data_IF_027952631102
#
_entry.id   IF_027952631102
#
_cell.length_a   1.000
_cell.length_b   1.000
_cell.length_c   1.000
_cell.angle_alpha   90.00
_cell.angle_beta   90.00
_cell.angle_gamma   90.00
#
_symmetry.space_group_name_H-M   'P 1'
#
loop_
_entity.id
_entity.type
_entity.pdbx_description
1 polymer ?
2 non-polymer ?
3 water ?
#
# COMPACT_ATOMS: atom_id res chain seq x y z
N UNK A 7 -6.10 2.76 30.02
CA UNK A 7 -5.86 4.23 30.17
C UNK A 7 -5.73 4.93 28.81
N UNK A 8 -5.09 6.10 28.79
CA UNK A 8 -4.64 6.73 27.55
C UNK A 8 -3.46 5.94 26.96
N UNK A 9 -3.00 4.95 27.73
CA UNK A 9 -1.96 4.00 27.29
C UNK A 9 -2.46 3.26 26.07
N UNK A 10 -3.74 2.91 26.10
CA UNK A 10 -4.37 2.00 25.15
C UNK A 10 -4.56 2.60 23.77
N UNK A 11 -5.02 3.85 23.72
CA UNK A 11 -5.11 4.62 22.47
C UNK A 11 -3.74 4.77 21.83
N UNK A 12 -2.72 5.10 22.63
CA UNK A 12 -1.36 5.30 22.13
C UNK A 12 -0.78 4.02 21.58
N UNK A 13 -0.92 2.93 22.34
CA UNK A 13 -0.43 1.64 21.93
C UNK A 13 -1.16 1.09 20.72
N UNK A 14 -2.48 1.29 20.62
CA UNK A 14 -3.19 0.82 19.45
C UNK A 14 -2.61 1.48 18.21
N UNK A 15 -2.48 2.80 18.25
CA UNK A 15 -1.92 3.55 17.12
C UNK A 15 -0.52 3.13 16.79
N UNK A 16 0.36 3.18 17.78
CA UNK A 16 1.78 2.86 17.56
C UNK A 16 2.04 1.43 17.12
N UNK A 17 1.40 0.45 17.76
CA UNK A 17 1.65 -0.96 17.47
C UNK A 17 1.10 -1.34 16.08
N UNK A 18 -0.03 -0.76 15.69
CA UNK A 18 -0.60 -0.93 14.35
C UNK A 18 0.37 -0.41 13.30
N UNK A 19 0.80 0.85 13.48
CA UNK A 19 1.79 1.47 12.57
C UNK A 19 3.09 0.67 12.47
N UNK A 20 3.58 0.19 13.60
CA UNK A 20 4.77 -0.64 13.62
C UNK A 20 4.58 -1.94 12.83
N UNK A 21 3.48 -2.67 13.13
CA UNK A 21 3.15 -3.89 12.38
C UNK A 21 3.05 -3.64 10.90
N UNK A 22 2.44 -2.50 10.52
CA UNK A 22 2.24 -2.18 9.11
C UNK A 22 3.53 -1.83 8.38
N UNK A 23 4.47 -1.21 9.10
CA UNK A 23 5.84 -0.94 8.60
C UNK A 23 6.58 -2.21 8.17
N UNK A 24 6.22 -3.35 8.80
CA UNK A 24 6.71 -4.67 8.39
C UNK A 24 5.81 -5.45 7.43
N UNK A 25 4.49 -5.38 7.63
CA UNK A 25 3.52 -6.11 6.80
C UNK A 25 3.54 -5.65 5.35
N UNK A 26 3.92 -4.40 5.10
CA UNK A 26 4.03 -3.91 3.72
C UNK A 26 5.00 -4.77 2.92
N UNK A 27 6.00 -5.33 3.61
CA UNK A 27 7.05 -6.16 3.01
C UNK A 27 6.54 -7.57 2.64
N UNK A 28 5.40 -7.92 3.22
CA UNK A 28 4.72 -9.16 2.92
C UNK A 28 3.48 -8.86 2.09
N UNK A 29 3.43 -7.65 1.51
CA UNK A 29 2.38 -7.21 0.59
C UNK A 29 0.99 -6.91 1.17
N UNK A 30 0.93 -6.63 2.47
CA UNK A 30 -0.35 -6.37 3.12
C UNK A 30 -0.26 -5.36 4.31
N UNK A 31 -1.30 -5.34 5.14
CA UNK A 31 -1.49 -4.35 6.20
C UNK A 31 -2.60 -4.86 7.09
N UNK A 32 -2.69 -4.30 8.29
CA UNK A 32 -3.86 -4.45 9.15
C UNK A 32 -4.44 -3.04 9.28
N UNK A 33 -5.69 -2.95 9.73
CA UNK A 33 -6.38 -1.68 9.90
C UNK A 33 -6.88 -1.55 11.35
N UNK A 34 -7.33 -2.67 11.91
CA UNK A 34 -7.92 -2.74 13.24
C UNK A 34 -7.21 -3.83 14.04
N UNK A 35 -6.30 -3.44 14.92
CA UNK A 35 -5.44 -4.37 15.65
C UNK A 35 -6.19 -5.35 16.57
N UNK A 36 -7.42 -5.00 16.96
CA UNK A 36 -8.19 -5.97 17.78
C UNK A 36 -9.15 -6.88 16.98
N UNK A 37 -9.15 -6.72 15.65
CA UNK A 37 -9.86 -7.64 14.75
C UNK A 37 -8.91 -8.40 13.81
N UNK A 38 -7.91 -7.72 13.28
CA UNK A 38 -7.14 -8.22 12.15
C UNK A 38 -6.05 -9.29 12.40
N UNK A 39 -5.83 -9.65 13.67
CA UNK A 39 -4.97 -10.77 14.05
C UNK A 39 -5.77 -11.95 14.62
N UNK A 40 -7.10 -11.85 14.64
CA UNK A 40 -7.94 -12.90 15.23
C UNK A 40 -7.87 -14.27 14.50
N UNK A 41 -7.73 -14.25 13.18
CA UNK A 41 -7.53 -15.50 12.43
C UNK A 41 -6.08 -16.05 12.40
N UNK A 42 -5.14 -15.28 12.96
CA UNK A 42 -3.73 -15.65 13.03
C UNK A 42 -2.89 -15.50 11.77
N UNK A 43 -3.52 -15.25 10.61
CA UNK A 43 -2.79 -15.27 9.33
C UNK A 43 -1.73 -14.15 9.16
N UNK A 44 -2.12 -12.92 9.46
CA UNK A 44 -1.23 -11.77 9.31
C UNK A 44 -0.26 -11.70 10.48
N UNK A 45 -0.61 -12.36 11.59
CA UNK A 45 0.27 -12.52 12.74
C UNK A 45 1.46 -13.42 12.39
N UNK A 46 1.16 -14.56 11.79
CA UNK A 46 2.17 -15.45 11.22
C UNK A 46 3.04 -14.75 10.15
N UNK A 47 2.39 -14.00 9.25
CA UNK A 47 3.10 -13.23 8.24
C UNK A 47 4.06 -12.19 8.84
N UNK A 48 3.59 -11.46 9.85
CA UNK A 48 4.41 -10.49 10.56
C UNK A 48 5.68 -11.14 11.12
N UNK A 49 5.53 -12.29 11.75
CA UNK A 49 6.64 -13.02 12.33
C UNK A 49 7.65 -13.49 11.28
N UNK A 50 7.14 -13.88 10.12
CA UNK A 50 7.99 -14.27 9.00
C UNK A 50 8.86 -13.09 8.50
N UNK A 51 8.27 -11.91 8.37
CA UNK A 51 8.99 -10.73 7.89
C UNK A 51 10.09 -10.29 8.85
N UNK A 52 9.75 -10.21 10.15
CA UNK A 52 10.65 -9.63 11.13
C UNK A 52 11.77 -10.59 11.52
N UNK A 53 11.57 -11.89 11.28
CA UNK A 53 12.60 -12.91 11.60
C UNK A 53 13.37 -13.37 10.37
N UNK A 54 12.76 -13.21 9.19
CA UNK A 54 13.37 -13.69 7.93
C UNK A 54 13.17 -15.18 7.75
N UNK A 55 12.35 -15.80 8.61
CA UNK A 55 12.20 -17.27 8.68
C UNK A 55 10.78 -17.70 8.33
N UNK A 56 10.66 -18.94 7.90
CA UNK A 56 9.38 -19.48 7.48
C UNK A 56 8.68 -20.15 8.65
N UNK A 57 7.37 -19.91 8.76
CA UNK A 57 6.60 -20.53 9.82
C UNK A 57 5.85 -21.68 9.13
N UNK A 58 5.25 -22.61 9.91
CA UNK A 58 4.45 -23.65 9.24
C UNK A 58 3.30 -23.08 8.40
N UNK A 59 2.78 -23.92 7.50
CA UNK A 59 1.63 -23.58 6.64
C UNK A 59 0.42 -23.24 7.52
N UNK A 60 -0.23 -22.11 7.24
CA UNK A 60 -1.45 -21.72 7.93
C UNK A 60 -2.65 -22.52 7.44
N UNK A 61 -3.71 -22.57 8.25
CA UNK A 61 -4.98 -23.13 7.81
C UNK A 61 -5.93 -21.99 7.43
N UNK A 62 -6.55 -22.11 6.27
CA UNK A 62 -7.29 -20.98 5.73
C UNK A 62 -8.79 -21.20 5.80
N UNK A 63 -9.18 -22.23 6.54
CA UNK A 63 -10.56 -22.67 6.65
C UNK A 63 -11.60 -21.77 7.30
N UNK A 64 -11.21 -20.75 8.04
CA UNK A 64 -12.23 -19.82 8.62
C UNK A 64 -13.08 -20.36 9.80
N UNK A 65 -12.81 -21.58 10.26
CA UNK A 65 -13.43 -22.05 11.49
C UNK A 65 -12.59 -21.67 12.66
N UNK A 66 -13.19 -21.66 13.85
CA UNK A 66 -12.48 -21.24 15.01
C UNK A 66 -11.22 -22.10 15.32
N UNK A 67 -11.26 -23.42 15.06
CA UNK A 67 -10.07 -24.30 15.25
C UNK A 67 -8.88 -23.83 14.44
N UNK A 68 -9.16 -23.49 13.18
CA UNK A 68 -8.10 -23.07 12.25
C UNK A 68 -7.39 -21.84 12.81
N UNK A 69 -8.17 -20.89 13.30
CA UNK A 69 -7.66 -19.62 13.77
C UNK A 69 -6.86 -19.86 15.04
N UNK A 70 -7.36 -20.74 15.92
CA UNK A 70 -6.65 -21.17 17.13
C UNK A 70 -5.32 -21.84 16.76
N UNK A 71 -5.37 -22.72 15.76
CA UNK A 71 -4.17 -23.42 15.31
C UNK A 71 -3.14 -22.47 14.72
N UNK A 72 -3.60 -21.51 13.93
CA UNK A 72 -2.76 -20.46 13.38
C UNK A 72 -2.12 -19.61 14.47
N UNK A 73 -2.90 -19.18 15.45
CA UNK A 73 -2.37 -18.37 16.53
C UNK A 73 -1.38 -19.16 17.39
N UNK A 74 -1.65 -20.44 17.67
CA UNK A 74 -0.67 -21.28 18.33
C UNK A 74 0.64 -21.45 17.55
N UNK A 75 0.57 -21.54 16.22
CA UNK A 75 1.77 -21.61 15.39
C UNK A 75 2.64 -20.37 15.62
N UNK A 76 1.98 -19.23 15.72
CA UNK A 76 2.65 -17.97 15.95
C UNK A 76 3.24 -17.93 17.36
N UNK A 77 2.48 -18.35 18.35
CA UNK A 77 2.96 -18.34 19.73
C UNK A 77 4.10 -19.34 19.95
N UNK A 78 3.98 -20.51 19.33
CA UNK A 78 5.01 -21.54 19.43
C UNK A 78 6.32 -21.01 18.85
N UNK A 79 6.22 -20.27 17.75
CA UNK A 79 7.37 -19.64 17.13
C UNK A 79 8.04 -18.57 17.99
N UNK A 80 7.25 -17.66 18.55
CA UNK A 80 7.76 -16.70 19.51
C UNK A 80 8.48 -17.40 20.65
N UNK A 81 7.87 -18.44 21.22
CA UNK A 81 8.51 -19.24 22.30
C UNK A 81 9.82 -19.94 21.88
N UNK A 82 9.90 -20.37 20.62
CA UNK A 82 11.14 -21.02 20.12
C UNK A 82 12.34 -20.05 20.04
N UNK A 83 12.07 -18.75 20.18
CA UNK A 83 13.09 -17.68 20.18
C UNK A 83 13.41 -17.27 21.61
N UNK A 84 12.96 -18.10 22.55
CA UNK A 84 13.44 -18.02 23.92
C UNK A 84 12.56 -17.12 24.75
N UNK A 85 11.39 -16.80 24.20
CA UNK A 85 10.41 -15.95 24.88
C UNK A 85 9.56 -16.79 25.84
N UNK A 86 9.50 -16.36 27.08
CA UNK A 86 8.61 -16.99 28.04
C UNK A 86 7.30 -16.21 28.05
N UNK A 87 6.29 -16.74 27.37
CA UNK A 87 4.99 -16.09 27.28
C UNK A 87 4.26 -16.10 28.61
N UNK A 88 3.68 -14.97 28.96
CA UNK A 88 2.97 -14.80 30.22
C UNK A 88 1.55 -14.27 29.98
N UNK A 89 0.55 -15.00 30.50
CA UNK A 89 -0.87 -14.60 30.37
C UNK A 89 -1.27 -14.29 28.91
N UNK A 90 -0.84 -15.14 27.97
CA UNK A 90 -1.25 -15.04 26.55
C UNK A 90 -1.66 -16.44 26.10
N UNK A 91 -2.89 -16.58 25.61
CA UNK A 91 -3.40 -17.85 25.10
C UNK A 91 -4.06 -17.65 23.75
N UNK A 92 -4.02 -18.66 22.88
CA UNK A 92 -4.55 -18.53 21.49
C UNK A 92 -6.08 -18.28 21.44
N UNK A 93 -6.82 -18.88 22.36
CA UNK A 93 -8.27 -18.77 22.32
C UNK A 93 -8.69 -17.33 22.54
N UNK A 94 -8.02 -16.66 23.47
CA UNK A 94 -8.39 -15.31 23.88
C UNK A 94 -8.00 -14.29 22.78
N UNK A 95 -6.91 -14.57 22.06
CA UNK A 95 -6.53 -13.80 20.87
C UNK A 95 -7.57 -13.96 19.72
N UNK A 96 -7.92 -15.21 19.44
CA UNK A 96 -8.91 -15.53 18.42
C UNK A 96 -10.26 -14.89 18.77
N UNK A 97 -10.60 -14.90 20.06
CA UNK A 97 -11.86 -14.35 20.56
C UNK A 97 -11.87 -12.81 20.72
N UNK A 98 -10.74 -12.17 20.40
CA UNK A 98 -10.68 -10.71 20.34
C UNK A 98 -10.39 -9.96 21.63
N UNK A 99 -9.68 -10.59 22.56
CA UNK A 99 -9.23 -9.88 23.77
C UNK A 99 -8.23 -8.78 23.42
N UNK A 100 -8.65 -7.52 23.51
CA UNK A 100 -7.88 -6.37 23.04
C UNK A 100 -6.60 -6.08 23.85
N UNK A 101 -6.71 -6.07 25.18
CA UNK A 101 -5.57 -5.88 26.06
C UNK A 101 -4.52 -6.98 25.85
N UNK A 102 -4.96 -8.25 25.75
CA UNK A 102 -4.05 -9.38 25.52
C UNK A 102 -3.37 -9.29 24.17
N UNK A 103 -4.12 -8.85 23.16
CA UNK A 103 -3.58 -8.65 21.82
C UNK A 103 -2.50 -7.58 21.85
N UNK A 104 -2.78 -6.44 22.50
CA UNK A 104 -1.72 -5.43 22.61
C UNK A 104 -0.48 -5.99 23.31
N UNK A 105 -0.70 -6.75 24.38
CA UNK A 105 0.38 -7.39 25.15
C UNK A 105 1.21 -8.32 24.30
N UNK A 106 0.55 -9.07 23.44
CA UNK A 106 1.24 -10.01 22.58
C UNK A 106 2.05 -9.25 21.51
N UNK A 107 1.51 -8.19 20.94
CA UNK A 107 2.29 -7.38 19.98
C UNK A 107 3.51 -6.70 20.62
N UNK A 108 3.38 -6.17 21.82
CA UNK A 108 4.55 -5.67 22.56
C UNK A 108 5.65 -6.72 22.78
N UNK A 109 5.26 -7.92 23.18
CA UNK A 109 6.17 -9.05 23.30
C UNK A 109 6.98 -9.29 22.02
N UNK A 110 6.27 -9.23 20.88
CA UNK A 110 6.88 -9.35 19.57
C UNK A 110 7.89 -8.21 19.26
N UNK A 111 7.48 -6.97 19.47
CA UNK A 111 8.37 -5.82 19.31
C UNK A 111 9.64 -5.98 20.16
N UNK A 112 9.46 -6.31 21.44
CA UNK A 112 10.56 -6.40 22.39
C UNK A 112 11.60 -7.47 21.96
N UNK A 113 11.11 -8.65 21.56
CA UNK A 113 11.96 -9.75 21.13
C UNK A 113 12.64 -9.51 19.78
N UNK A 114 11.85 -9.09 18.79
CA UNK A 114 12.28 -9.03 17.37
C UNK A 114 12.84 -7.67 16.88
N UNK A 115 12.64 -6.61 17.67
CA UNK A 115 13.13 -5.28 17.32
C UNK A 115 14.13 -4.77 18.35
N UNK A 116 13.96 -5.20 19.59
CA UNK A 116 14.73 -4.63 20.69
C UNK A 116 15.84 -5.51 21.30
N UNK A 117 15.48 -6.74 21.62
CA UNK A 117 16.34 -7.65 22.36
C UNK A 117 17.75 -7.77 21.81
N UNK A 118 17.87 -7.91 20.49
CA UNK A 118 19.15 -8.18 19.88
C UNK A 118 20.02 -6.94 19.66
N UNK A 119 19.49 -5.75 19.97
CA UNK A 119 20.27 -4.49 19.98
C UNK A 119 21.49 -4.67 20.89
N UNK A 120 22.67 -4.39 20.35
CA UNK A 120 23.93 -4.49 21.12
C UNK A 120 24.76 -3.22 20.97
N UNK A 121 24.93 -2.50 22.09
CA UNK A 121 25.65 -1.23 22.12
C UNK A 121 26.70 -1.22 23.22
N UNK A 122 27.97 -1.07 22.84
CA UNK A 122 29.11 -1.28 23.75
C UNK A 122 28.92 -2.63 24.44
N UNK A 123 28.93 -2.66 25.76
CA UNK A 123 28.63 -3.91 26.46
C UNK A 123 27.20 -4.05 27.05
N UNK A 124 26.25 -3.25 26.55
CA UNK A 124 24.86 -3.35 27.00
C UNK A 124 23.95 -3.84 25.85
N UNK A 125 22.83 -4.49 26.18
CA UNK A 125 21.93 -4.95 25.15
C UNK A 125 20.47 -4.61 25.42
N UNK A 126 19.60 -4.88 24.43
CA UNK A 126 18.16 -4.77 24.60
C UNK A 126 17.75 -3.35 24.98
N UNK A 127 16.76 -3.20 25.87
CA UNK A 127 16.19 -1.88 26.23
C UNK A 127 17.29 -0.94 26.76
N UNK A 128 18.19 -1.50 27.56
CA UNK A 128 19.29 -0.75 28.17
C UNK A 128 20.26 -0.28 27.09
N UNK A 129 20.47 -1.12 26.08
CA UNK A 129 21.37 -0.80 24.99
C UNK A 129 20.80 0.30 24.11
N UNK A 130 19.50 0.20 23.81
CA UNK A 130 18.81 1.22 23.03
C UNK A 130 18.88 2.59 23.74
N UNK A 131 18.68 2.62 25.05
CA UNK A 131 18.87 3.86 25.83
C UNK A 131 20.29 4.43 25.72
N UNK A 132 21.32 3.62 26.00
CA UNK A 132 22.72 4.07 25.89
C UNK A 132 23.04 4.67 24.49
N UNK A 133 22.61 3.97 23.45
CA UNK A 133 22.74 4.46 22.08
C UNK A 133 22.14 5.86 21.91
N UNK A 134 20.92 6.07 22.41
CA UNK A 134 20.27 7.40 22.34
C UNK A 134 21.02 8.47 23.14
N UNK A 135 21.55 8.10 24.31
CA UNK A 135 22.36 9.00 25.11
C UNK A 135 23.70 9.36 24.43
N UNK A 136 24.32 8.37 23.78
CA UNK A 136 25.58 8.60 23.04
C UNK A 136 25.38 9.55 21.87
N UNK A 137 24.36 9.26 21.05
CA UNK A 137 24.06 10.04 19.86
C UNK A 137 23.56 11.44 20.17
N UNK A 138 22.85 11.59 21.28
CA UNK A 138 22.35 12.93 21.63
C UNK A 138 23.19 13.70 22.67
N UNK A 139 24.36 13.17 23.04
CA UNK A 139 25.17 13.79 24.10
C UNK A 139 25.41 15.29 23.93
N UNK A 140 25.83 15.73 22.73
CA UNK A 140 26.22 17.15 22.63
C UNK A 140 25.07 18.18 22.43
N UNK A 141 23.84 17.67 22.23
CA UNK A 141 22.69 18.51 21.84
C UNK A 141 22.05 19.27 22.98
N UNK A 142 21.87 20.56 22.75
CA UNK A 142 21.35 21.50 23.75
C UNK A 142 19.94 21.14 24.13
N UNK A 143 19.70 21.11 25.45
CA UNK A 143 18.38 20.83 26.00
C UNK A 143 17.86 19.40 25.75
N UNK A 144 18.77 18.49 25.43
CA UNK A 144 18.41 17.09 25.36
C UNK A 144 19.08 16.40 26.53
N UNK A 145 18.33 15.59 27.25
CA UNK A 145 18.93 14.67 28.20
C UNK A 145 18.08 13.42 28.26
N UNK A 146 18.47 12.40 27.53
CA UNK A 146 17.71 11.14 27.47
C UNK A 146 18.00 10.31 28.73
N UNK A 147 16.97 10.05 29.52
CA UNK A 147 17.12 9.29 30.76
C UNK A 147 16.09 8.20 30.82
N UNK A 148 15.25 8.15 29.78
CA UNK A 148 14.13 7.23 29.76
C UNK A 148 13.47 7.24 28.41
N UNK A 149 12.42 6.44 28.28
CA UNK A 149 11.64 6.42 27.03
C UNK A 149 10.26 7.01 27.22
N UNK A 150 10.17 8.03 28.07
CA UNK A 150 8.91 8.75 28.24
C UNK A 150 9.14 10.27 28.24
N UNK A 151 9.22 10.90 29.39
CA UNK A 151 9.30 12.36 29.46
C UNK A 151 10.52 12.99 28.73
N UNK A 152 11.61 12.22 28.58
CA UNK A 152 12.81 12.66 27.83
C UNK A 152 12.52 12.98 26.36
N UNK A 153 11.41 12.45 25.85
CA UNK A 153 11.09 12.49 24.40
C UNK A 153 9.98 13.45 24.07
N UNK A 154 9.35 13.93 25.14
CA UNK A 154 8.11 14.67 25.08
C UNK A 154 8.21 16.04 24.40
N UNK A 155 9.35 16.72 24.56
CA UNK A 155 9.47 18.03 23.89
C UNK A 155 9.91 18.00 22.40
N UNK A 156 10.21 16.82 21.88
CA UNK A 156 10.53 16.68 20.45
C UNK A 156 11.99 16.84 20.07
N UNK A 157 12.76 17.51 20.91
CA UNK A 157 14.17 17.81 20.62
C UNK A 157 15.05 16.57 20.48
N UNK A 158 14.87 15.58 21.34
CA UNK A 158 15.68 14.34 21.24
C UNK A 158 15.47 13.58 19.92
N UNK A 159 14.22 13.45 19.47
CA UNK A 159 13.95 12.92 18.10
C UNK A 159 14.76 13.66 17.03
N UNK A 160 14.68 15.00 17.03
CA UNK A 160 15.43 15.83 16.09
C UNK A 160 16.95 15.71 16.22
N UNK A 161 17.47 15.69 17.45
CA UNK A 161 18.88 15.48 17.72
C UNK A 161 19.37 14.13 17.19
N UNK A 162 18.62 13.06 17.47
CA UNK A 162 18.90 11.71 16.97
C UNK A 162 19.02 11.63 15.44
N UNK A 163 18.06 12.26 14.73
CA UNK A 163 18.09 12.29 13.27
C UNK A 163 19.23 13.17 12.76
N UNK A 164 19.44 14.32 13.42
CA UNK A 164 20.48 15.25 13.02
C UNK A 164 21.88 14.65 13.14
N UNK A 165 22.14 13.90 14.20
CA UNK A 165 23.44 13.34 14.38
C UNK A 165 23.82 12.37 13.26
N UNK A 166 22.84 11.74 12.63
CA UNK A 166 23.15 10.82 11.55
C UNK A 166 23.08 11.49 10.20
N UNK A 167 22.11 12.39 10.07
CA UNK A 167 21.80 13.04 8.80
C UNK A 167 21.63 14.53 9.06
N UNK A 168 22.75 15.28 9.28
CA UNK A 168 22.63 16.68 9.70
C UNK A 168 21.94 17.57 8.67
N UNK A 169 21.99 17.17 7.41
CA UNK A 169 21.39 17.94 6.30
C UNK A 169 19.85 17.99 6.32
N UNK A 170 19.25 17.08 7.09
CA UNK A 170 17.79 16.94 7.14
C UNK A 170 17.14 17.77 8.25
N UNK A 171 17.95 18.23 9.21
CA UNK A 171 17.44 18.89 10.43
C UNK A 171 18.17 20.21 10.67
N UNK A 172 17.44 21.30 10.80
CA UNK A 172 18.00 22.54 11.30
C UNK A 172 17.81 22.65 12.77
N UNK A 173 18.70 22.02 13.47
CA UNK A 173 18.50 21.84 14.92
C UNK A 173 18.40 23.12 15.75
N UNK A 174 19.18 24.14 15.38
CA UNK A 174 19.25 25.40 16.15
C UNK A 174 18.00 26.25 16.02
N UNK A 175 17.21 25.96 15.01
CA UNK A 175 15.97 26.67 14.76
C UNK A 175 14.88 26.26 15.76
N UNK A 176 15.03 25.08 16.36
CA UNK A 176 13.99 24.45 17.20
C UNK A 176 13.84 24.99 18.63
N UNK A 177 12.60 25.28 19.00
CA UNK A 177 12.29 25.86 20.30
C UNK A 177 11.75 24.82 21.30
N UNK A 178 12.45 24.66 22.41
CA UNK A 178 12.02 23.76 23.48
C UNK A 178 10.54 23.95 23.86
N UNK A 179 10.09 25.21 23.94
CA UNK A 179 8.70 25.54 24.31
C UNK A 179 7.70 25.45 23.14
N UNK A 180 8.11 24.80 22.06
CA UNK A 180 7.28 24.56 20.89
C UNK A 180 7.30 23.05 20.58
N UNK A 181 6.81 22.22 21.52
CA UNK A 181 7.01 20.77 21.38
C UNK A 181 6.25 20.14 20.21
N UNK A 182 5.04 20.63 19.92
CA UNK A 182 4.26 20.10 18.80
C UNK A 182 4.96 20.31 17.47
N UNK A 183 5.56 21.48 17.27
CA UNK A 183 6.33 21.75 16.06
C UNK A 183 7.55 20.83 15.95
N UNK A 184 8.30 20.70 17.04
CA UNK A 184 9.49 19.83 17.06
C UNK A 184 9.15 18.37 16.74
N UNK A 185 8.11 17.86 17.38
CA UNK A 185 7.65 16.48 17.19
C UNK A 185 7.24 16.18 15.75
N UNK A 186 6.40 17.04 15.18
CA UNK A 186 5.99 16.89 13.78
C UNK A 186 7.11 17.04 12.76
N UNK A 187 8.06 17.92 13.03
CA UNK A 187 9.25 18.04 12.19
C UNK A 187 10.00 16.71 12.08
N UNK A 188 10.25 16.08 13.23
CA UNK A 188 10.99 14.83 13.27
C UNK A 188 10.19 13.70 12.63
N UNK A 189 8.90 13.63 12.96
CA UNK A 189 8.00 12.60 12.42
C UNK A 189 7.96 12.66 10.89
N UNK A 190 7.80 13.89 10.37
CA UNK A 190 7.74 14.15 8.93
C UNK A 190 9.06 13.84 8.21
N UNK A 191 10.18 14.26 8.79
CA UNK A 191 11.51 13.98 8.23
C UNK A 191 11.81 12.47 8.18
N UNK A 192 11.52 11.77 9.27
CA UNK A 192 11.69 10.32 9.33
C UNK A 192 10.82 9.60 8.32
N UNK A 193 9.57 10.06 8.16
CA UNK A 193 8.63 9.42 7.23
C UNK A 193 9.05 9.53 5.75
N UNK A 194 9.53 10.73 5.40
CA UNK A 194 9.87 11.10 4.04
C UNK A 194 11.27 10.63 3.63
N UNK A 195 12.24 10.80 4.52
CA UNK A 195 13.65 10.58 4.19
C UNK A 195 14.23 9.26 4.69
N UNK A 196 13.67 8.70 5.77
CA UNK A 196 14.23 7.50 6.37
C UNK A 196 13.32 6.30 6.20
N UNK A 197 12.17 6.49 5.54
CA UNK A 197 11.12 5.46 5.36
C UNK A 197 10.70 4.82 6.68
N UNK A 198 10.64 5.64 7.74
CA UNK A 198 10.04 5.23 9.02
C UNK A 198 8.65 5.83 9.14
N UNK A 199 7.63 4.98 9.00
CA UNK A 199 6.27 5.49 9.06
C UNK A 199 5.97 6.15 10.40
N UNK A 200 5.07 7.13 10.37
CA UNK A 200 4.62 7.79 11.59
C UNK A 200 3.94 6.79 12.51
N UNK A 201 4.39 6.74 13.76
CA UNK A 201 3.88 5.82 14.76
C UNK A 201 3.41 6.55 16.01
N UNK A 202 3.75 7.83 16.13
CA UNK A 202 3.36 8.62 17.32
C UNK A 202 2.52 9.83 16.91
N UNK A 203 1.59 10.23 17.77
CA UNK A 203 0.79 11.43 17.55
C UNK A 203 1.38 12.55 18.44
N UNK A 204 1.78 13.65 17.81
CA UNK A 204 2.40 14.79 18.51
C UNK A 204 1.52 15.33 19.65
N UNK A 205 0.23 15.54 19.37
CA UNK A 205 -0.74 16.03 20.37
C UNK A 205 -0.78 15.16 21.61
N UNK A 206 -0.97 13.85 21.42
CA UNK A 206 -0.98 12.86 22.50
C UNK A 206 0.26 12.95 23.35
N UNK A 207 1.42 13.06 22.71
CA UNK A 207 2.69 13.11 23.40
C UNK A 207 2.74 14.34 24.34
N UNK A 208 2.40 15.51 23.79
CA UNK A 208 2.38 16.78 24.50
C UNK A 208 1.26 16.84 25.57
N UNK A 209 0.09 16.29 25.24
CA UNK A 209 -1.07 16.37 26.12
C UNK A 209 -1.18 15.24 27.17
N UNK A 210 -0.18 14.35 27.22
CA UNK A 210 -0.08 13.37 28.30
C UNK A 210 1.04 13.82 29.23
N UNK A 211 0.81 13.71 30.54
CA UNK A 211 1.84 13.98 31.54
C UNK A 211 3.06 13.08 31.28
N UNK A 212 2.79 11.77 31.24
CA UNK A 212 3.80 10.74 31.00
C UNK A 212 3.40 9.92 29.76
N UNK A 213 4.10 10.12 28.62
CA UNK A 213 3.77 9.35 27.41
C UNK A 213 4.04 7.84 27.59
N UNK A 214 3.31 6.99 26.86
CA UNK A 214 3.48 5.54 27.02
C UNK A 214 4.88 5.13 26.56
N UNK A 215 5.66 4.50 27.46
CA UNK A 215 7.05 4.16 27.13
C UNK A 215 7.26 3.01 26.12
N UNK A 216 6.40 2.01 26.13
CA UNK A 216 6.39 0.94 25.13
C UNK A 216 6.21 1.48 23.71
N UNK A 217 5.30 2.45 23.58
CA UNK A 217 5.02 3.10 22.31
C UNK A 217 6.23 3.89 21.87
N UNK A 218 6.88 4.59 22.82
CA UNK A 218 8.09 5.36 22.49
C UNK A 218 9.30 4.48 22.10
N UNK A 219 9.58 3.45 22.89
CA UNK A 219 10.60 2.43 22.56
C UNK A 219 10.41 1.79 21.18
N UNK A 220 9.17 1.42 20.87
CA UNK A 220 8.79 0.87 19.54
C UNK A 220 9.27 1.81 18.42
N UNK A 221 8.91 3.10 18.52
CA UNK A 221 9.24 4.07 17.49
C UNK A 221 10.75 4.31 17.42
N UNK A 222 11.38 4.55 18.58
CA UNK A 222 12.82 4.77 18.68
C UNK A 222 13.65 3.58 18.16
N UNK A 223 13.20 2.35 18.41
CA UNK A 223 13.91 1.18 17.90
C UNK A 223 14.00 1.17 16.39
N UNK A 224 12.98 1.70 15.72
CA UNK A 224 12.97 1.77 14.24
C UNK A 224 13.99 2.76 13.70
N UNK A 225 14.24 3.84 14.46
CA UNK A 225 15.36 4.74 14.20
C UNK A 225 16.68 4.01 14.35
N UNK A 226 16.81 3.20 15.42
CA UNK A 226 18.03 2.45 15.64
C UNK A 226 18.33 1.59 14.43
N UNK A 227 17.32 0.87 13.94
CA UNK A 227 17.53 -0.03 12.82
C UNK A 227 17.71 0.70 11.48
N UNK A 228 17.12 1.89 11.32
CA UNK A 228 17.32 2.68 10.10
C UNK A 228 18.78 3.12 9.99
N UNK A 229 19.36 3.44 11.14
CA UNK A 229 20.68 4.01 11.19
C UNK A 229 21.80 2.99 11.43
N UNK A 230 21.46 1.70 11.53
CA UNK A 230 22.43 0.68 11.93
C UNK A 230 23.34 0.19 10.82
N UNK A 231 22.92 0.36 9.56
CA UNK A 231 23.73 -0.07 8.37
C UNK A 231 24.95 0.79 8.02
N UNK A 232 25.28 1.76 8.88
CA UNK A 232 26.37 2.69 8.60
C UNK A 232 27.69 2.38 9.33
N UNK A 233 28.77 2.99 8.84
CA UNK A 233 30.06 3.22 9.56
C UNK A 233 31.07 2.07 9.49
N UNK B 5 -9.60 21.48 -4.10
CA UNK B 5 -8.58 20.52 -3.69
C UNK B 5 -8.58 19.28 -4.58
N UNK B 6 -7.44 18.62 -4.68
CA UNK B 6 -7.37 17.34 -5.40
C UNK B 6 -6.57 16.35 -4.56
N UNK B 7 -7.15 15.16 -4.37
CA UNK B 7 -6.52 14.14 -3.57
C UNK B 7 -5.68 13.19 -4.45
N UNK B 8 -4.77 12.44 -3.82
CA UNK B 8 -3.90 11.49 -4.51
C UNK B 8 -4.72 10.58 -5.44
N UNK B 9 -5.79 10.00 -4.92
CA UNK B 9 -6.60 9.08 -5.70
C UNK B 9 -6.94 9.66 -7.07
N UNK B 10 -7.31 10.94 -7.13
CA UNK B 10 -7.83 11.51 -8.35
C UNK B 10 -6.74 11.76 -9.41
N UNK B 11 -5.56 12.20 -8.97
CA UNK B 11 -4.38 12.36 -9.83
C UNK B 11 -4.01 11.02 -10.46
N UNK B 12 -3.91 9.98 -9.63
CA UNK B 12 -3.59 8.62 -10.10
C UNK B 12 -4.60 8.12 -11.12
N UNK B 13 -5.89 8.24 -10.81
CA UNK B 13 -6.93 7.77 -11.75
C UNK B 13 -7.00 8.52 -13.06
N UNK B 14 -6.80 9.83 -13.03
CA UNK B 14 -6.74 10.62 -14.27
C UNK B 14 -5.68 10.10 -15.21
N UNK B 15 -4.46 9.94 -14.71
CA UNK B 15 -3.32 9.52 -15.55
C UNK B 15 -3.49 8.09 -16.05
N UNK B 16 -3.95 7.21 -15.16
CA UNK B 16 -4.12 5.80 -15.50
C UNK B 16 -5.29 5.57 -16.44
N UNK B 17 -6.47 6.12 -16.10
CA UNK B 17 -7.63 6.03 -16.98
C UNK B 17 -7.39 6.67 -18.35
N UNK B 18 -6.71 7.81 -18.38
CA UNK B 18 -6.36 8.43 -19.67
C UNK B 18 -5.46 7.49 -20.52
N UNK B 19 -4.40 6.98 -19.92
CA UNK B 19 -3.53 6.00 -20.58
C UNK B 19 -4.29 4.74 -21.05
N UNK B 20 -5.21 4.24 -20.22
CA UNK B 20 -5.98 3.07 -20.61
C UNK B 20 -6.84 3.39 -21.83
N UNK B 21 -7.44 4.60 -21.85
CA UNK B 21 -8.32 4.98 -22.97
C UNK B 21 -7.54 5.04 -24.28
N UNK B 22 -6.33 5.60 -24.19
CA UNK B 22 -5.43 5.74 -25.32
C UNK B 22 -4.88 4.44 -25.87
N UNK B 23 -4.70 3.45 -24.98
CA UNK B 23 -4.33 2.09 -25.36
C UNK B 23 -5.33 1.44 -26.33
N UNK B 24 -6.59 1.85 -26.26
CA UNK B 24 -7.63 1.37 -27.17
C UNK B 24 -7.89 2.36 -28.32
N UNK B 25 -8.04 3.64 -28.00
CA UNK B 25 -8.31 4.67 -29.00
C UNK B 25 -7.32 4.65 -30.16
N UNK B 26 -6.10 4.21 -29.86
CA UNK B 26 -5.03 4.14 -30.88
C UNK B 26 -5.38 3.18 -32.01
N UNK B 27 -6.19 2.15 -31.70
CA UNK B 27 -6.65 1.19 -32.70
C UNK B 27 -7.66 1.79 -33.65
N UNK B 28 -8.15 2.99 -33.31
CA UNK B 28 -9.10 3.71 -34.15
C UNK B 28 -8.50 5.03 -34.67
N UNK B 29 -7.18 5.07 -34.72
CA UNK B 29 -6.42 6.23 -35.20
C UNK B 29 -6.58 7.53 -34.44
N UNK B 30 -6.73 7.47 -33.11
CA UNK B 30 -6.88 8.69 -32.29
C UNK B 30 -6.39 8.54 -30.83
N UNK B 31 -6.46 9.63 -30.08
CA UNK B 31 -5.97 9.78 -28.72
C UNK B 31 -6.72 10.93 -28.07
N UNK B 32 -6.75 10.93 -26.74
CA UNK B 32 -7.23 12.05 -25.95
C UNK B 32 -6.02 12.57 -25.19
N UNK B 33 -6.08 13.80 -24.69
CA UNK B 33 -5.00 14.36 -23.91
C UNK B 33 -5.48 14.72 -22.53
N UNK B 34 -6.68 15.29 -22.50
CA UNK B 34 -7.26 15.91 -21.33
C UNK B 34 -8.62 15.24 -21.15
N UNK B 35 -8.68 14.30 -20.21
CA UNK B 35 -9.88 13.48 -19.95
C UNK B 35 -11.09 14.35 -19.50
N UNK B 36 -10.78 15.53 -18.93
CA UNK B 36 -11.74 16.55 -18.53
C UNK B 36 -12.43 17.24 -19.71
N UNK B 37 -11.79 17.20 -20.88
CA UNK B 37 -12.29 17.95 -22.05
C UNK B 37 -12.62 17.08 -23.25
N UNK B 38 -11.82 16.03 -23.47
CA UNK B 38 -11.87 15.34 -24.75
C UNK B 38 -13.01 14.32 -24.93
N UNK B 39 -13.85 14.13 -23.92
CA UNK B 39 -15.02 13.27 -24.04
C UNK B 39 -16.33 14.07 -24.03
N UNK B 40 -16.21 15.39 -23.94
CA UNK B 40 -17.36 16.29 -23.87
C UNK B 40 -18.33 16.23 -25.06
N UNK B 41 -17.80 15.98 -26.27
CA UNK B 41 -18.67 15.93 -27.46
C UNK B 41 -19.13 14.53 -27.83
N UNK B 42 -18.68 13.53 -27.05
CA UNK B 42 -19.19 12.17 -27.18
C UNK B 42 -18.52 11.34 -28.25
N UNK B 43 -17.86 11.99 -29.20
CA UNK B 43 -17.23 11.31 -30.35
C UNK B 43 -16.23 10.19 -29.99
N UNK B 44 -15.22 10.51 -29.17
CA UNK B 44 -14.18 9.53 -28.81
C UNK B 44 -14.63 8.56 -27.75
N UNK B 45 -15.65 8.97 -27.00
CA UNK B 45 -16.30 8.05 -26.07
C UNK B 45 -16.96 6.91 -26.86
N UNK B 46 -17.73 7.25 -27.91
CA UNK B 46 -18.32 6.25 -28.83
C UNK B 46 -17.27 5.37 -29.54
N UNK B 47 -16.20 5.99 -30.05
CA UNK B 47 -15.10 5.24 -30.66
C UNK B 47 -14.50 4.27 -29.65
N UNK B 48 -14.30 4.75 -28.42
CA UNK B 48 -13.74 3.90 -27.38
C UNK B 48 -14.59 2.62 -27.15
N UNK B 49 -15.91 2.80 -27.07
CA UNK B 49 -16.84 1.71 -26.83
C UNK B 49 -16.91 0.72 -27.99
N UNK B 50 -16.72 1.21 -29.22
CA UNK B 50 -16.63 0.34 -30.42
C UNK B 50 -15.36 -0.50 -30.41
N UNK B 51 -14.25 0.11 -30.00
CA UNK B 51 -12.97 -0.61 -29.98
C UNK B 51 -12.97 -1.73 -28.94
N UNK B 52 -13.47 -1.44 -27.73
CA UNK B 52 -13.31 -2.39 -26.62
C UNK B 52 -14.37 -3.49 -26.67
N UNK B 53 -15.47 -3.23 -27.38
CA UNK B 53 -16.55 -4.18 -27.58
C UNK B 53 -16.48 -4.91 -28.93
N UNK B 54 -15.76 -4.37 -29.91
CA UNK B 54 -15.79 -4.91 -31.27
C UNK B 54 -17.12 -4.71 -31.99
N UNK B 55 -17.98 -3.84 -31.47
CA UNK B 55 -19.35 -3.66 -32.00
C UNK B 55 -19.57 -2.22 -32.45
N UNK B 56 -20.44 -2.02 -33.44
CA UNK B 56 -20.72 -0.69 -33.96
C UNK B 56 -21.79 0.01 -33.14
N UNK B 57 -21.59 1.29 -32.89
CA UNK B 57 -22.60 2.11 -32.25
C UNK B 57 -23.32 2.91 -33.36
N UNK B 58 -24.49 3.51 -33.04
CA UNK B 58 -25.14 4.39 -34.04
C UNK B 58 -24.19 5.49 -34.49
N UNK B 59 -24.38 5.99 -35.70
CA UNK B 59 -23.61 7.10 -36.26
C UNK B 59 -23.64 8.34 -35.33
N UNK B 60 -22.46 8.95 -35.08
CA UNK B 60 -22.41 10.14 -34.21
C UNK B 60 -22.96 11.38 -34.93
N UNK B 61 -23.26 12.43 -34.16
CA UNK B 61 -23.56 13.75 -34.73
C UNK B 61 -22.36 14.65 -34.58
N UNK B 62 -21.91 15.20 -35.70
CA UNK B 62 -20.66 15.99 -35.74
C UNK B 62 -20.89 17.52 -35.81
N UNK B 63 -22.14 17.96 -35.72
CA UNK B 63 -22.48 19.36 -35.91
C UNK B 63 -22.04 20.36 -34.84
N UNK B 64 -21.49 19.86 -33.73
CA UNK B 64 -20.81 20.71 -32.73
C UNK B 64 -21.73 21.54 -31.84
N UNK B 65 -23.03 21.38 -31.98
CA UNK B 65 -23.97 22.03 -31.09
C UNK B 65 -24.20 21.19 -29.84
N UNK B 66 -24.59 21.84 -28.73
CA UNK B 66 -24.75 21.13 -27.47
C UNK B 66 -25.69 19.94 -27.58
N UNK B 67 -26.78 20.11 -28.32
CA UNK B 67 -27.73 19.00 -28.51
C UNK B 67 -27.10 17.75 -29.19
N UNK B 68 -26.24 17.96 -30.18
CA UNK B 68 -25.49 16.86 -30.85
C UNK B 68 -24.58 16.11 -29.86
N UNK B 69 -23.88 16.89 -29.03
CA UNK B 69 -22.97 16.39 -28.00
C UNK B 69 -23.73 15.56 -26.98
N UNK B 70 -24.89 16.07 -26.52
CA UNK B 70 -25.75 15.32 -25.60
C UNK B 70 -26.26 14.01 -26.24
N UNK B 71 -26.68 14.09 -27.50
CA UNK B 71 -27.13 12.92 -28.24
C UNK B 71 -26.05 11.84 -28.38
N UNK B 72 -24.83 12.26 -28.78
CA UNK B 72 -23.64 11.37 -28.84
C UNK B 72 -23.30 10.74 -27.50
N UNK B 73 -23.33 11.53 -26.42
CA UNK B 73 -23.04 10.97 -25.10
C UNK B 73 -24.17 10.03 -24.68
N UNK B 74 -25.44 10.35 -24.99
CA UNK B 74 -26.54 9.41 -24.72
C UNK B 74 -26.48 8.09 -25.51
N UNK B 75 -25.93 8.11 -26.73
CA UNK B 75 -25.68 6.86 -27.49
C UNK B 75 -24.61 5.99 -26.82
N UNK B 76 -23.59 6.62 -26.27
CA UNK B 76 -22.60 5.89 -25.49
C UNK B 76 -23.24 5.27 -24.22
N UNK B 77 -23.97 6.07 -23.46
CA UNK B 77 -24.60 5.59 -22.20
C UNK B 77 -25.63 4.48 -22.39
N UNK B 78 -26.51 4.66 -23.38
CA UNK B 78 -27.44 3.63 -23.84
C UNK B 78 -26.72 2.32 -24.25
N UNK B 79 -25.62 2.45 -24.99
CA UNK B 79 -24.87 1.25 -25.37
C UNK B 79 -24.34 0.50 -24.14
N UNK B 80 -23.74 1.26 -23.21
CA UNK B 80 -23.25 0.70 -21.94
C UNK B 80 -24.38 0.01 -21.14
N UNK B 81 -25.52 0.67 -21.04
CA UNK B 81 -26.72 0.13 -20.36
C UNK B 81 -27.27 -1.16 -21.02
N UNK B 82 -27.20 -1.24 -22.35
CA UNK B 82 -27.53 -2.46 -23.10
C UNK B 82 -26.61 -3.64 -22.72
N UNK B 83 -25.47 -3.36 -22.08
CA UNK B 83 -24.57 -4.41 -21.62
C UNK B 83 -24.85 -4.77 -20.16
N UNK B 84 -25.97 -4.26 -19.63
CA UNK B 84 -26.47 -4.58 -18.28
C UNK B 84 -25.89 -3.71 -17.17
N UNK B 85 -25.28 -2.58 -17.53
CA UNK B 85 -24.68 -1.69 -16.54
C UNK B 85 -25.72 -0.71 -15.99
N UNK B 86 -25.91 -0.75 -14.66
CA UNK B 86 -26.84 0.14 -13.99
C UNK B 86 -26.14 1.47 -13.67
N UNK B 87 -26.33 2.44 -14.57
CA UNK B 87 -25.64 3.73 -14.48
C UNK B 87 -26.25 4.65 -13.41
N UNK B 88 -25.46 4.92 -12.35
CA UNK B 88 -25.95 5.67 -11.16
C UNK B 88 -25.50 7.14 -11.16
N UNK B 89 -26.47 8.05 -11.28
CA UNK B 89 -26.22 9.51 -11.32
C UNK B 89 -25.04 9.91 -12.21
N UNK B 90 -25.14 9.49 -13.46
CA UNK B 90 -24.22 9.84 -14.50
C UNK B 90 -25.12 10.30 -15.65
N UNK B 91 -25.22 11.60 -15.85
CA UNK B 91 -26.05 12.16 -16.92
C UNK B 91 -25.23 12.74 -18.04
N UNK B 92 -25.74 12.60 -19.27
CA UNK B 92 -25.11 13.13 -20.49
C UNK B 92 -24.80 14.65 -20.40
N UNK B 93 -25.71 15.43 -19.83
CA UNK B 93 -25.53 16.89 -19.69
C UNK B 93 -24.26 17.26 -18.92
N UNK B 94 -23.99 16.53 -17.82
CA UNK B 94 -22.82 16.78 -16.98
C UNK B 94 -21.52 16.34 -17.67
N UNK B 95 -21.59 15.27 -18.47
CA UNK B 95 -20.44 14.84 -19.24
C UNK B 95 -20.16 15.91 -20.31
N UNK B 96 -21.19 16.33 -21.04
CA UNK B 96 -21.08 17.39 -22.05
C UNK B 96 -20.59 18.71 -21.46
N UNK B 97 -21.15 19.09 -20.32
CA UNK B 97 -20.75 20.33 -19.64
C UNK B 97 -19.38 20.24 -18.92
N UNK B 98 -18.74 19.08 -18.94
CA UNK B 98 -17.33 18.96 -18.52
C UNK B 98 -17.03 18.60 -17.06
N UNK B 99 -18.00 17.94 -16.40
CA UNK B 99 -17.83 17.40 -15.05
C UNK B 99 -16.72 16.35 -14.99
N UNK B 100 -15.55 16.74 -14.47
CA UNK B 100 -14.32 15.94 -14.47
C UNK B 100 -14.41 14.70 -13.58
N UNK B 101 -15.01 14.84 -12.40
CA UNK B 101 -15.13 13.74 -11.45
C UNK B 101 -16.11 12.69 -11.98
N UNK B 102 -17.29 13.14 -12.43
CA UNK B 102 -18.27 12.25 -13.05
C UNK B 102 -17.73 11.55 -14.29
N UNK B 103 -16.91 12.27 -15.06
CA UNK B 103 -16.27 11.70 -16.24
C UNK B 103 -15.29 10.57 -15.89
N UNK B 104 -14.49 10.75 -14.84
CA UNK B 104 -13.62 9.67 -14.36
C UNK B 104 -14.42 8.48 -13.91
N UNK B 105 -15.54 8.74 -13.22
CA UNK B 105 -16.41 7.67 -12.71
C UNK B 105 -16.98 6.86 -13.87
N UNK B 106 -17.37 7.57 -14.93
CA UNK B 106 -17.86 6.96 -16.17
C UNK B 106 -16.82 6.07 -16.82
N UNK B 107 -15.58 6.56 -16.91
CA UNK B 107 -14.52 5.78 -17.50
C UNK B 107 -14.22 4.51 -16.66
N UNK B 108 -14.23 4.63 -15.33
CA UNK B 108 -14.02 3.45 -14.47
C UNK B 108 -15.12 2.40 -14.70
N UNK B 109 -16.37 2.87 -14.79
CA UNK B 109 -17.49 1.99 -15.03
C UNK B 109 -17.28 1.21 -16.33
N UNK B 110 -16.73 1.90 -17.34
CA UNK B 110 -16.37 1.29 -18.62
C UNK B 110 -15.21 0.28 -18.54
N UNK B 111 -14.10 0.63 -17.89
CA UNK B 111 -13.00 -0.32 -17.67
C UNK B 111 -13.50 -1.55 -16.91
N UNK B 112 -14.27 -1.33 -15.85
CA UNK B 112 -14.84 -2.41 -15.07
C UNK B 112 -15.69 -3.33 -15.94
N UNK B 113 -16.61 -2.78 -16.72
CA UNK B 113 -17.56 -3.62 -17.49
C UNK B 113 -16.90 -4.38 -18.61
N UNK B 114 -16.06 -3.66 -19.35
CA UNK B 114 -15.49 -4.18 -20.59
C UNK B 114 -14.09 -4.78 -20.46
N UNK B 115 -13.42 -4.57 -19.33
CA UNK B 115 -12.08 -5.16 -19.14
C UNK B 115 -12.09 -6.17 -18.01
N UNK B 116 -13.02 -6.01 -17.07
CA UNK B 116 -12.95 -6.80 -15.83
C UNK B 116 -14.12 -7.76 -15.56
N UNK B 117 -15.36 -7.32 -15.78
CA UNK B 117 -16.53 -8.09 -15.34
C UNK B 117 -16.56 -9.55 -15.83
N UNK B 118 -16.14 -9.76 -17.07
CA UNK B 118 -16.27 -11.09 -17.69
C UNK B 118 -15.07 -11.98 -17.41
N UNK B 119 -14.08 -11.45 -16.69
CA UNK B 119 -12.97 -12.28 -16.23
C UNK B 119 -13.56 -13.37 -15.35
N UNK B 120 -13.16 -14.61 -15.61
CA UNK B 120 -13.67 -15.77 -14.91
C UNK B 120 -12.53 -16.73 -14.70
N UNK B 121 -12.14 -16.93 -13.44
CA UNK B 121 -11.17 -17.98 -13.15
C UNK B 121 -11.63 -18.86 -11.97
N UNK B 122 -11.78 -20.16 -12.22
CA UNK B 122 -12.21 -21.12 -11.21
C UNK B 122 -13.60 -20.77 -10.64
N UNK B 123 -14.56 -20.51 -11.54
CA UNK B 123 -15.93 -20.11 -11.16
C UNK B 123 -16.02 -18.86 -10.24
N UNK B 124 -14.97 -18.07 -10.18
CA UNK B 124 -15.05 -16.77 -9.49
C UNK B 124 -14.81 -15.70 -10.54
N UNK B 125 -15.56 -14.60 -10.47
CA UNK B 125 -15.54 -13.65 -11.57
C UNK B 125 -15.10 -12.23 -11.20
N UNK B 126 -14.87 -11.42 -12.24
CA UNK B 126 -14.72 -9.97 -12.17
C UNK B 126 -13.47 -9.59 -11.34
N UNK B 127 -13.57 -8.59 -10.46
CA UNK B 127 -12.42 -8.17 -9.63
C UNK B 127 -11.83 -9.35 -8.83
N UNK B 128 -12.71 -10.17 -8.26
CA UNK B 128 -12.28 -11.33 -7.45
C UNK B 128 -11.59 -12.39 -8.32
N UNK B 129 -12.08 -12.59 -9.55
CA UNK B 129 -11.44 -13.50 -10.50
C UNK B 129 -10.07 -13.01 -10.94
N UNK B 130 -9.94 -11.71 -11.17
CA UNK B 130 -8.62 -11.10 -11.49
C UNK B 130 -7.59 -11.24 -10.35
N UNK B 131 -8.00 -10.98 -9.12
CA UNK B 131 -7.15 -11.20 -7.96
C UNK B 131 -6.70 -12.65 -7.89
N UNK B 132 -7.64 -13.59 -8.01
CA UNK B 132 -7.32 -15.02 -7.93
C UNK B 132 -6.28 -15.39 -9.00
N UNK B 133 -6.47 -14.89 -10.21
CA UNK B 133 -5.54 -15.14 -11.31
C UNK B 133 -4.14 -14.63 -10.96
N UNK B 134 -4.04 -13.41 -10.49
CA UNK B 134 -2.75 -12.84 -10.05
C UNK B 134 -2.06 -13.73 -8.99
N UNK B 135 -2.85 -14.21 -8.04
CA UNK B 135 -2.38 -15.12 -6.98
C UNK B 135 -1.94 -16.47 -7.53
N UNK B 136 -2.74 -17.08 -8.42
CA UNK B 136 -2.32 -18.32 -9.09
C UNK B 136 -1.01 -18.18 -9.88
N UNK B 137 -0.87 -17.11 -10.64
CA UNK B 137 0.32 -16.92 -11.48
C UNK B 137 1.58 -16.46 -10.74
N UNK B 138 1.43 -15.75 -9.63
CA UNK B 138 2.60 -15.36 -8.83
C UNK B 138 2.90 -16.32 -7.65
N UNK B 139 2.11 -17.38 -7.52
CA UNK B 139 2.33 -18.40 -6.51
C UNK B 139 3.81 -18.88 -6.46
N UNK B 140 4.41 -19.21 -7.63
CA UNK B 140 5.82 -19.69 -7.59
C UNK B 140 6.87 -18.69 -7.05
N UNK B 141 6.47 -17.43 -6.84
CA UNK B 141 7.43 -16.37 -6.54
C UNK B 141 7.32 -16.00 -5.06
N UNK B 142 8.29 -16.48 -4.29
CA UNK B 142 8.20 -16.48 -2.84
C UNK B 142 8.35 -15.10 -2.21
N UNK B 143 8.98 -14.16 -2.92
CA UNK B 143 9.11 -12.79 -2.47
C UNK B 143 7.92 -11.91 -2.88
N UNK B 144 6.90 -12.54 -3.44
CA UNK B 144 5.62 -11.91 -3.79
C UNK B 144 4.50 -12.50 -2.93
N UNK B 145 3.56 -11.68 -2.53
CA UNK B 145 2.38 -12.18 -1.85
C UNK B 145 1.19 -11.30 -2.22
N UNK B 146 0.51 -11.64 -3.32
CA UNK B 146 -0.58 -10.81 -3.83
C UNK B 146 -1.84 -11.02 -2.96
N UNK B 147 -2.30 -9.94 -2.32
CA UNK B 147 -3.42 -10.05 -1.39
C UNK B 147 -4.44 -8.94 -1.61
N UNK B 148 -4.16 -8.05 -2.58
CA UNK B 148 -4.97 -6.86 -2.80
C UNK B 148 -4.51 -6.22 -4.09
N UNK B 149 -5.12 -5.10 -4.46
CA UNK B 149 -4.67 -4.38 -5.65
C UNK B 149 -4.01 -3.07 -5.28
N UNK B 150 -3.23 -3.05 -4.20
CA UNK B 150 -2.51 -1.86 -3.80
C UNK B 150 -1.12 -2.18 -3.26
N UNK B 151 -0.98 -2.32 -1.93
CA UNK B 151 0.30 -2.62 -1.24
C UNK B 151 1.05 -3.83 -1.85
N UNK B 152 0.31 -4.83 -2.30
CA UNK B 152 0.89 -6.06 -2.87
C UNK B 152 1.73 -5.79 -4.10
N UNK B 153 1.52 -4.63 -4.73
CA UNK B 153 2.12 -4.26 -6.03
C UNK B 153 3.21 -3.19 -5.91
N UNK B 154 3.36 -2.61 -4.70
CA UNK B 154 4.22 -1.46 -4.43
C UNK B 154 5.70 -1.60 -4.79
N UNK B 155 6.27 -2.80 -4.58
CA UNK B 155 7.70 -3.00 -4.80
C UNK B 155 8.09 -3.49 -6.19
N UNK B 156 7.12 -3.63 -7.09
CA UNK B 156 7.38 -3.96 -8.49
C UNK B 156 7.60 -5.42 -8.82
N UNK B 157 7.77 -6.25 -7.78
CA UNK B 157 8.09 -7.66 -7.98
C UNK B 157 6.91 -8.43 -8.54
N UNK B 158 5.69 -8.16 -8.04
CA UNK B 158 4.50 -8.84 -8.59
C UNK B 158 4.32 -8.62 -10.10
N UNK B 159 4.57 -7.40 -10.58
CA UNK B 159 4.50 -7.07 -12.01
C UNK B 159 5.50 -7.87 -12.83
N UNK B 160 6.72 -8.03 -12.31
CA UNK B 160 7.72 -8.84 -13.00
C UNK B 160 7.38 -10.33 -13.02
N UNK B 161 6.83 -10.81 -11.90
CA UNK B 161 6.45 -12.21 -11.75
C UNK B 161 5.31 -12.62 -12.70
N UNK B 162 4.35 -11.71 -12.94
CA UNK B 162 3.29 -11.97 -13.91
C UNK B 162 3.85 -12.15 -15.31
N UNK B 163 4.74 -11.24 -15.69
CA UNK B 163 5.45 -11.35 -16.98
C UNK B 163 6.32 -12.61 -17.03
N UNK B 164 7.13 -12.83 -16.01
CA UNK B 164 8.00 -14.02 -15.96
C UNK B 164 7.21 -15.33 -16.06
N UNK B 165 6.09 -15.44 -15.35
CA UNK B 165 5.27 -16.66 -15.39
C UNK B 165 4.92 -17.08 -16.82
N UNK B 166 4.71 -16.09 -17.69
CA UNK B 166 4.23 -16.30 -19.05
C UNK B 166 5.32 -16.22 -20.12
N UNK B 167 6.31 -15.36 -19.86
CA UNK B 167 7.41 -15.09 -20.78
C UNK B 167 8.76 -15.02 -20.05
N UNK B 168 9.26 -16.15 -19.52
CA UNK B 168 10.46 -16.12 -18.68
C UNK B 168 11.64 -15.44 -19.37
N UNK B 169 11.76 -15.65 -20.68
CA UNK B 169 12.85 -15.10 -21.50
C UNK B 169 12.91 -13.56 -21.46
N UNK B 170 11.82 -12.93 -21.01
CA UNK B 170 11.72 -11.47 -20.92
C UNK B 170 12.23 -10.87 -19.62
N UNK B 171 12.26 -11.67 -18.55
CA UNK B 171 12.57 -11.18 -17.20
C UNK B 171 13.61 -12.04 -16.49
N UNK B 172 14.68 -11.40 -16.01
CA UNK B 172 15.66 -12.08 -15.22
C UNK B 172 15.23 -11.91 -13.79
N UNK B 173 14.38 -12.83 -13.32
CA UNK B 173 13.63 -12.60 -12.09
C UNK B 173 14.49 -12.55 -10.85
N UNK B 174 15.48 -13.44 -10.73
CA UNK B 174 16.21 -13.49 -9.46
C UNK B 174 17.27 -12.42 -9.21
N UNK B 175 17.57 -11.61 -10.23
CA UNK B 175 18.38 -10.40 -10.05
C UNK B 175 17.63 -9.26 -9.35
N UNK B 176 16.29 -9.33 -9.36
CA UNK B 176 15.44 -8.26 -8.81
C UNK B 176 15.41 -8.30 -7.30
N UNK B 177 15.54 -7.11 -6.71
CA UNK B 177 15.60 -6.91 -5.26
C UNK B 177 14.35 -6.25 -4.74
N UNK B 178 13.75 -6.81 -3.69
CA UNK B 178 12.61 -6.17 -2.99
C UNK B 178 12.88 -4.70 -2.61
N UNK B 179 14.11 -4.43 -2.17
CA UNK B 179 14.51 -3.09 -1.72
C UNK B 179 14.82 -2.10 -2.85
N UNK B 180 14.57 -2.50 -4.10
CA UNK B 180 14.81 -1.62 -5.22
C UNK B 180 13.53 -1.41 -6.04
N UNK B 181 12.46 -0.86 -5.40
CA UNK B 181 11.16 -0.69 -6.06
C UNK B 181 11.14 0.11 -7.37
N UNK B 182 11.90 1.21 -7.48
CA UNK B 182 11.85 2.02 -8.72
C UNK B 182 12.37 1.23 -9.92
N UNK B 183 13.40 0.43 -9.69
CA UNK B 183 14.01 -0.35 -10.73
C UNK B 183 13.04 -1.46 -11.13
N UNK B 184 12.48 -2.15 -10.14
CA UNK B 184 11.55 -3.24 -10.41
C UNK B 184 10.35 -2.78 -11.24
N UNK B 185 9.75 -1.66 -10.83
CA UNK B 185 8.55 -1.13 -11.49
C UNK B 185 8.84 -0.69 -12.92
N UNK B 186 9.83 0.19 -13.10
CA UNK B 186 10.22 0.64 -14.43
C UNK B 186 10.56 -0.55 -15.32
N UNK B 187 11.29 -1.53 -14.80
CA UNK B 187 11.60 -2.74 -15.54
C UNK B 187 10.36 -3.38 -16.12
N UNK B 188 9.40 -3.68 -15.26
CA UNK B 188 8.17 -4.32 -15.71
C UNK B 188 7.40 -3.42 -16.67
N UNK B 189 7.35 -2.11 -16.38
CA UNK B 189 6.65 -1.13 -17.24
C UNK B 189 7.23 -1.08 -18.67
N UNK B 190 8.57 -0.99 -18.77
CA UNK B 190 9.31 -0.97 -20.03
C UNK B 190 9.29 -2.30 -20.79
N UNK B 191 9.41 -3.42 -20.08
CA UNK B 191 9.28 -4.74 -20.71
C UNK B 191 7.87 -4.93 -21.33
N UNK B 192 6.85 -4.53 -20.57
CA UNK B 192 5.46 -4.71 -20.96
C UNK B 192 5.12 -3.85 -22.18
N UNK B 193 5.66 -2.63 -22.20
CA UNK B 193 5.44 -1.68 -23.29
C UNK B 193 6.09 -2.10 -24.60
N UNK B 194 7.33 -2.56 -24.48
CA UNK B 194 8.19 -2.92 -25.61
C UNK B 194 7.81 -4.28 -26.18
N UNK B 195 7.58 -5.25 -25.30
CA UNK B 195 7.45 -6.65 -25.71
C UNK B 195 6.03 -7.20 -25.75
N UNK B 196 5.15 -6.60 -24.94
CA UNK B 196 3.77 -7.10 -24.80
C UNK B 196 2.73 -6.15 -25.40
N UNK B 197 3.20 -5.01 -25.90
CA UNK B 197 2.37 -3.94 -26.44
C UNK B 197 1.31 -3.46 -25.42
N UNK B 198 1.72 -3.33 -24.16
CA UNK B 198 0.90 -2.75 -23.13
C UNK B 198 1.51 -1.37 -22.79
N UNK B 199 0.85 -0.28 -23.22
CA UNK B 199 1.32 1.05 -22.90
C UNK B 199 1.41 1.27 -21.39
N UNK B 200 2.35 2.10 -20.97
CA UNK B 200 2.53 2.43 -19.57
C UNK B 200 1.30 3.16 -19.03
N UNK B 201 0.79 2.75 -17.86
CA UNK B 201 -0.40 3.38 -17.27
C UNK B 201 -0.18 3.80 -15.82
N UNK B 202 0.89 3.29 -15.21
CA UNK B 202 1.32 3.71 -13.89
C UNK B 202 2.66 4.44 -13.96
N UNK B 203 2.84 5.39 -13.05
CA UNK B 203 4.10 6.08 -12.84
C UNK B 203 4.81 5.48 -11.63
N UNK B 204 6.05 5.00 -11.81
CA UNK B 204 6.84 4.43 -10.71
C UNK B 204 6.98 5.31 -9.46
N UNK B 205 7.27 6.59 -9.65
CA UNK B 205 7.41 7.52 -8.53
C UNK B 205 6.12 7.62 -7.72
N UNK B 206 4.96 7.60 -8.39
CA UNK B 206 3.66 7.68 -7.69
C UNK B 206 3.46 6.47 -6.78
N UNK B 207 3.83 5.30 -7.30
CA UNK B 207 3.73 4.04 -6.60
C UNK B 207 4.66 4.06 -5.37
N UNK B 208 5.92 4.41 -5.58
CA UNK B 208 6.93 4.50 -4.50
C UNK B 208 6.59 5.56 -3.44
N UNK B 209 5.98 6.66 -3.86
CA UNK B 209 5.69 7.75 -2.92
C UNK B 209 4.39 7.60 -2.12
N UNK B 210 3.50 6.74 -2.58
CA UNK B 210 2.19 6.55 -1.94
C UNK B 210 2.21 5.28 -1.12
N UNK B 211 1.85 5.38 0.16
CA UNK B 211 1.75 4.22 1.05
C UNK B 211 0.84 3.12 0.50
N UNK B 212 -0.31 3.53 -0.04
CA UNK B 212 -1.31 2.62 -0.55
C UNK B 212 -1.80 3.10 -1.93
N UNK B 213 -1.21 2.54 -3.02
CA UNK B 213 -1.60 2.96 -4.38
C UNK B 213 -3.11 2.77 -4.70
N UNK B 214 -3.61 3.60 -5.60
CA UNK B 214 -5.03 3.55 -5.92
C UNK B 214 -5.36 2.23 -6.55
N UNK B 215 -6.31 1.54 -5.96
CA UNK B 215 -6.57 0.17 -6.40
C UNK B 215 -7.32 0.01 -7.71
N UNK B 216 -8.15 0.96 -8.11
CA UNK B 216 -8.71 0.82 -9.43
C UNK B 216 -7.77 1.22 -10.57
N UNK B 217 -6.89 2.18 -10.30
CA UNK B 217 -5.74 2.41 -11.19
C UNK B 217 -4.84 1.17 -11.34
N UNK B 218 -4.54 0.49 -10.23
CA UNK B 218 -3.78 -0.78 -10.27
C UNK B 218 -4.49 -1.86 -11.09
N UNK B 219 -5.75 -2.15 -10.77
CA UNK B 219 -6.59 -3.12 -11.53
C UNK B 219 -6.68 -2.83 -13.01
N UNK B 220 -6.77 -1.55 -13.36
CA UNK B 220 -6.88 -1.12 -14.75
C UNK B 220 -5.67 -1.65 -15.52
N UNK B 221 -4.48 -1.40 -15.00
CA UNK B 221 -3.24 -1.85 -15.62
C UNK B 221 -3.08 -3.37 -15.58
N UNK B 222 -3.33 -3.99 -14.42
CA UNK B 222 -3.27 -5.46 -14.26
C UNK B 222 -4.24 -6.17 -15.24
N UNK B 223 -5.44 -5.62 -15.44
CA UNK B 223 -6.41 -6.22 -16.36
C UNK B 223 -5.83 -6.26 -17.77
N UNK B 224 -4.95 -5.30 -18.11
CA UNK B 224 -4.33 -5.31 -19.44
C UNK B 224 -3.31 -6.44 -19.60
N UNK B 225 -2.60 -6.77 -18.51
CA UNK B 225 -1.80 -8.00 -18.46
C UNK B 225 -2.65 -9.25 -18.64
N UNK B 226 -3.77 -9.31 -17.94
CA UNK B 226 -4.63 -10.49 -18.02
C UNK B 226 -5.02 -10.75 -19.48
N UNK B 227 -5.43 -9.70 -20.20
CA UNK B 227 -5.85 -9.86 -21.58
C UNK B 227 -4.74 -10.13 -22.58
N UNK B 228 -3.54 -9.62 -22.30
CA UNK B 228 -2.34 -9.91 -23.10
C UNK B 228 -1.92 -11.38 -22.99
N UNK B 229 -2.25 -12.01 -21.86
CA UNK B 229 -1.78 -13.38 -21.58
C UNK B 229 -2.84 -14.45 -21.79
N UNK B 230 -3.97 -14.06 -22.38
CA UNK B 230 -5.13 -14.92 -22.47
C UNK B 230 -5.20 -15.78 -23.75
N UNK B 231 -4.35 -15.49 -24.73
CA UNK B 231 -4.24 -16.33 -25.93
C UNK B 231 -3.26 -17.49 -25.79
N UNK B 232 -2.95 -17.85 -24.54
CA UNK B 232 -1.96 -18.88 -24.26
C UNK B 232 -2.54 -19.97 -23.37
N UNK B 233 -1.84 -21.11 -23.37
CA UNK B 233 -2.13 -22.32 -22.59
C UNK B 233 -3.30 -23.13 -23.18
X LIG C 1 3.24 -7.45 28.04
X LIG C 1 3.88 -8.21 27.05
X LIG C 1 1.84 -8.02 28.29
X LIG C 1 1.90 -9.43 28.50
X LIG C 1 1.15 -7.27 29.45
X LIG C 1 -0.03 -6.63 29.01
X LIG D 1 -14.03 6.17 -10.24
X LIG D 1 -13.36 7.37 -10.46
X LIG D 1 -14.60 6.23 -8.84
X LIG D 1 -15.55 5.20 -8.77
X LIG D 1 -13.49 6.04 -7.76
X LIG D 1 -12.83 4.77 -7.86
X LIG E 1 3.32 7.49 -17.83
X LIG E 1 4.29 6.98 -16.93
X LIG E 1 1.90 7.17 -17.38
X LIG E 1 1.03 7.36 -18.47
X LIG E 1 1.48 8.08 -16.22
X LIG E 1 0.69 7.40 -15.27
X LIG F 1 10.20 -19.79 -9.75
X LIG F 1 9.64 -20.08 -11.03
X LIG F 1 11.09 -18.55 -9.80
X LIG F 1 11.36 -18.10 -8.50
X LIG F 1 12.41 -18.91 -10.49
X LIG F 1 12.78 -17.85 -11.33
#
# INVERSE_FOLDING_TARGET
GAMDPEFAWEKQQRKTFTAWCNSHLRKAGTQIENIDEDFRDGLKLMLLLEVISGERLPKPERGKMRVHKINNVNKALDFIASKGVKLVSIGAEEIVDGNAKMTLGMIWTIILRFAIQDISVEETSAKEGLLLWCQRKTAPYKNVNVQNFHISWKDGLAFNALIHRHRPELIEYDKLRKDDPVTNLNNAFEVAEKYLDIPKMLDAEDIVNTARPDEEAIMTYVSSFYHAFSGALDELN
GAMDPEFAWEKQQRKTFTAWCNSHLRKAGTQIENIDEDFRDGLKLMLLLEVISGERLPKPERGKMRVHKINNVNKALDFIASKGVKLVSIGAEEIVDGNAKMTLGMIWTIILRFAIQDISVEETSAKEGLLLWCQRKTAPYKNVNVQNFHISWKDGLAFNALIHRHRPELIEYDKLRKDDPVTNLNNAFEVAEKYLDIPKMLDAEDIVNTARPDEEAIMTYVSSFYHAFSGALDELN
GOL C1 O1 C2 O2 C3 O3
GOL C1 O1 C2 O2 C3 O3
GOL C1 O1 C2 O2 C3 O3
GOL C1 O1 C2 O2 C3 O3
#
